data_IF_559778133585
#
_entry.id   IF_559778133585
#
_cell.length_a   1.000
_cell.length_b   1.000
_cell.length_c   1.000
_cell.angle_alpha   90.00
_cell.angle_beta   90.00
_cell.angle_gamma   90.00
#
_symmetry.space_group_name_H-M   'P 1'
#
loop_
_entity.id
_entity.type
_entity.pdbx_description
1 polymer ?
#
# COMPACT_ATOMS: atom_id res chain seq x y z
N UNK A 1 9.22 28.48 7.41
CA UNK A 1 9.04 28.87 8.98
C UNK A 1 7.70 27.94 8.47
N UNK A 2 7.79 26.65 9.34
CA UNK A 2 6.08 26.12 9.10
C UNK A 2 5.33 26.55 10.17
N UNK A 3 4.32 26.87 10.14
CA UNK A 3 3.21 27.48 10.86
C UNK A 3 2.61 26.66 12.15
N UNK A 4 2.28 26.89 12.97
CA UNK A 4 2.12 25.75 14.28
C UNK A 4 0.74 26.42 14.81
N UNK A 5 0.13 25.23 15.41
CA UNK A 5 -0.88 25.39 16.11
C UNK A 5 -1.01 24.49 17.14
N UNK A 6 -1.12 24.74 18.74
CA UNK A 6 -0.85 23.62 19.71
C UNK A 6 -2.08 23.52 20.56
N UNK A 7 -2.85 22.73 20.19
CA UNK A 7 -4.15 21.85 21.21
C UNK A 7 -3.93 21.29 22.49
N UNK A 8 -4.25 21.96 24.07
CA UNK A 8 -3.94 21.21 25.01
C UNK A 8 -4.97 20.28 25.18
N UNK A 9 -5.46 19.48 25.35
CA UNK A 9 -6.68 18.07 26.24
C UNK A 9 -6.14 17.85 27.77
N UNK A 10 -6.71 18.39 28.65
CA UNK A 10 -6.47 17.37 30.01
C UNK A 10 -7.37 16.22 30.16
N UNK A 11 -6.32 15.31 30.60
CA UNK A 11 -6.79 13.80 31.30
C UNK A 11 -6.66 14.06 32.58
N UNK A 12 -7.53 12.99 33.10
CA UNK A 12 -7.91 13.22 34.60
C UNK A 12 -7.33 11.84 35.29
N UNK A 13 -7.08 11.98 36.64
CA UNK A 13 -6.81 10.75 37.07
C UNK A 13 -7.02 8.99 37.26
N UNK A 14 -8.76 9.68 37.08
CA UNK A 14 -9.46 8.05 37.77
C UNK A 14 -9.20 7.87 36.14
N UNK A 15 -9.49 8.11 34.77
CA UNK A 15 -9.38 7.56 33.63
C UNK A 15 -8.10 6.91 32.71
N UNK A 16 -6.77 7.51 34.01
CA UNK A 16 -5.60 6.68 33.58
C UNK A 16 -5.46 5.48 34.95
N UNK A 17 -5.82 5.28 36.03
CA UNK A 17 -6.05 4.43 36.84
C UNK A 17 -6.98 3.30 35.92
N UNK A 18 -8.19 3.62 35.46
CA UNK A 18 -8.55 2.39 34.46
C UNK A 18 -8.25 1.77 33.40
N UNK A 19 -7.98 2.49 32.95
CA UNK A 19 -6.58 1.95 31.28
C UNK A 19 -5.66 1.42 31.74
N UNK A 20 -5.07 1.65 33.19
CA UNK A 20 -3.69 0.78 33.29
C UNK A 20 -4.36 -0.32 34.38
N UNK A 21 -5.11 -0.78 34.49
CA UNK A 21 -6.04 -2.27 35.11
C UNK A 21 -6.50 -2.79 33.64
N UNK A 22 -6.80 -2.00 33.25
CA UNK A 22 -7.25 -2.58 31.87
C UNK A 22 -6.20 -3.22 30.76
N UNK A 23 -5.49 -2.35 30.83
CA UNK A 23 -4.14 -2.93 29.91
C UNK A 23 -3.79 -4.31 30.49
N UNK A 24 -3.69 -4.85 31.89
CA UNK A 24 -2.71 -5.47 32.28
C UNK A 24 -3.96 -7.10 32.13
N UNK A 25 -4.40 -6.78 31.61
CA UNK A 25 -6.22 -7.93 31.78
C UNK A 25 -5.64 -8.21 29.95
N UNK A 26 -5.98 -6.98 29.20
CA UNK A 26 -5.70 -7.24 28.25
C UNK A 26 -4.23 -7.54 27.49
N UNK A 27 -2.82 -7.35 28.33
CA UNK A 27 -2.40 -8.58 28.10
C UNK A 27 -1.89 -9.88 28.32
N UNK A 28 -2.68 -9.76 29.43
CA UNK A 28 -2.63 -11.48 29.55
C UNK A 28 -3.31 -12.27 28.44
N UNK A 29 -4.45 -11.41 28.02
CA UNK A 29 -5.78 -12.11 27.12
C UNK A 29 -4.10 -11.68 25.65
N UNK A 30 -3.76 -10.98 25.42
CA UNK A 30 -3.04 -10.90 23.95
C UNK A 30 -1.87 -12.14 23.80
N UNK A 31 -1.59 -12.38 24.88
CA UNK A 31 0.05 -13.28 25.52
C UNK A 31 -0.81 -14.24 25.26
N UNK A 32 -2.09 -14.89 25.93
CA UNK A 32 -2.76 -16.32 25.52
C UNK A 32 -3.32 -16.28 24.02
N UNK A 33 -3.54 -15.36 23.51
CA UNK A 33 -4.02 -15.80 21.96
C UNK A 33 -2.75 -15.37 20.69
N UNK A 34 -1.64 -14.90 21.45
CA UNK A 34 -0.36 -14.94 20.47
C UNK A 34 0.01 -16.73 20.73
N UNK A 35 -0.11 -17.46 20.98
CA UNK A 35 0.19 -19.01 20.92
C UNK A 35 -0.39 -19.68 19.69
N UNK A 36 -2.01 -19.25 19.99
CA UNK A 36 -2.53 -20.01 19.09
C UNK A 36 -2.11 -19.68 17.27
N UNK A 37 -2.28 -18.02 17.51
CA UNK A 37 -1.89 -16.95 16.16
C UNK A 37 -0.59 -17.69 15.78
N UNK A 38 0.58 -17.80 16.87
CA UNK A 38 1.98 -17.90 16.20
C UNK A 38 1.67 -19.19 15.48
N UNK A 39 0.98 -20.22 16.29
CA UNK A 39 0.98 -22.06 16.03
C UNK A 39 0.69 -22.05 14.51
N UNK A 40 -0.63 -21.31 14.12
CA UNK A 40 -1.28 -21.20 12.84
C UNK A 40 -0.29 -20.28 11.95
N UNK A 41 0.69 -19.23 11.85
CA UNK A 41 1.36 -18.94 11.10
C UNK A 41 2.69 -20.02 11.01
N UNK A 42 3.25 -20.43 12.34
CA UNK A 42 4.09 -21.65 11.61
C UNK A 42 3.83 -22.48 11.21
N UNK A 43 2.87 -23.48 11.17
CA UNK A 43 1.75 -24.27 10.70
C UNK A 43 1.56 -24.44 9.28
N UNK A 44 0.97 -22.54 9.03
CA UNK A 44 1.10 -22.53 8.08
C UNK A 44 2.33 -22.18 6.80
N UNK A 45 3.62 -21.55 7.34
CA UNK A 45 4.81 -21.22 6.92
C UNK A 45 5.53 -22.92 6.95
N UNK A 46 5.43 -23.74 7.63
CA UNK A 46 6.31 -24.94 7.43
C UNK A 46 5.25 -25.82 6.59
N UNK A 47 4.20 -25.51 6.03
CA UNK A 47 3.27 -26.32 5.42
C UNK A 47 3.89 -25.89 3.83
N UNK A 48 3.76 -24.32 3.46
CA UNK A 48 4.09 -23.30 2.20
C UNK A 48 5.09 -24.07 2.28
N UNK A 49 6.43 -24.25 2.78
CA UNK A 49 8.08 -24.47 3.03
C UNK A 49 7.83 -26.45 2.17
N UNK A 50 7.04 -26.87 2.75
CA UNK A 50 6.97 -28.31 1.98
C UNK A 50 6.04 -28.32 0.66
N UNK A 51 4.89 -28.27 0.61
CA UNK A 51 4.56 -27.55 -1.02
C UNK A 51 5.01 -26.92 -1.96
N UNK A 52 5.71 -26.02 -1.48
CA UNK A 52 6.91 -25.54 -2.75
C UNK A 52 8.32 -26.24 -2.46
N UNK A 53 8.60 -27.11 -1.51
CA UNK A 53 9.91 -28.04 -2.02
C UNK A 53 9.36 -29.34 -2.71
N UNK A 54 7.98 -29.83 -2.50
CA UNK A 54 7.58 -30.90 -3.01
C UNK A 54 7.30 -30.19 -4.79
N UNK A 55 6.59 -28.99 -4.58
CA UNK A 55 6.38 -28.52 -6.49
C UNK A 55 7.30 -27.98 -6.79
N UNK A 56 8.69 -27.90 -6.40
CA UNK A 56 9.82 -27.43 -7.02
C UNK A 56 10.34 -28.38 -7.67
N UNK A 57 10.62 -30.15 -6.85
CA UNK A 57 10.53 -31.58 -7.35
C UNK A 57 9.68 -31.79 -8.59
N UNK A 58 8.49 -31.68 -8.84
CA UNK A 58 8.05 -32.03 -10.12
C UNK A 58 7.72 -30.98 -11.06
N UNK A 59 8.24 -29.82 -10.75
CA UNK A 59 7.95 -28.28 -12.16
C UNK A 59 8.95 -28.88 -13.04
N UNK A 60 8.45 -28.48 -13.96
CA UNK A 60 9.10 -28.77 -15.68
C UNK A 60 9.56 -27.51 -15.84
N UNK A 61 10.62 -26.97 -16.43
CA UNK A 61 10.46 -25.98 -17.30
C UNK A 61 10.41 -26.09 -18.88
N UNK A 62 9.58 -26.00 -19.47
CA UNK A 62 9.30 -25.88 -20.94
C UNK A 62 9.37 -24.46 -21.67
N UNK A 63 9.58 -24.33 -22.83
CA UNK A 63 9.44 -23.80 -23.73
C UNK A 63 8.46 -22.59 -23.90
N UNK A 64 8.69 -21.16 -24.52
CA UNK A 64 7.25 -20.22 -24.31
C UNK A 64 6.45 -19.84 -25.38
N UNK A 65 7.26 -20.46 -26.54
CA UNK A 65 6.52 -20.21 -27.63
C UNK A 65 5.60 -21.49 -28.27
N UNK A 66 5.56 -22.33 -27.51
CA UNK A 66 4.37 -23.89 -27.58
C UNK A 66 3.87 -24.63 -26.56
N UNK A 67 2.61 -24.60 -26.42
CA UNK A 67 1.91 -25.07 -25.66
C UNK A 67 1.80 -26.59 -26.08
N UNK A 68 2.48 -27.28 -25.07
CA UNK A 68 2.19 -28.97 -25.36
C UNK A 68 1.43 -29.67 -24.74
N UNK A 69 0.35 -30.30 -25.38
CA UNK A 69 -0.77 -31.35 -24.26
C UNK A 69 -0.40 -32.27 -23.52
N UNK A 70 0.72 -32.71 -23.90
CA UNK A 70 1.54 -33.58 -22.94
C UNK A 70 1.83 -32.90 -21.66
N UNK A 71 1.79 -32.03 -21.22
CA UNK A 71 2.00 -31.04 -20.15
C UNK A 71 0.64 -30.87 -19.55
N UNK A 72 -0.32 -31.44 -19.76
CA UNK A 72 -1.49 -30.74 -19.22
C UNK A 72 -1.57 -31.77 -17.64
N UNK A 73 -1.92 -30.11 -16.69
CA UNK A 73 -2.18 -30.73 -15.21
C UNK A 73 -0.60 -31.05 -14.50
N UNK A 74 0.30 -30.40 -15.36
CA UNK A 74 1.34 -30.84 -14.42
C UNK A 74 1.68 -29.59 -13.89
N UNK A 75 2.84 -29.11 -13.13
CA UNK A 75 3.42 -27.79 -12.48
C UNK A 75 4.80 -27.53 -13.95
N UNK A 76 4.18 -26.10 -14.88
CA UNK A 76 5.16 -25.81 -15.45
C UNK A 76 5.70 -24.35 -14.67
N UNK A 77 7.27 -24.61 -15.50
CA UNK A 77 7.71 -23.18 -15.14
C UNK A 77 8.29 -22.51 -16.92
N UNK A 78 7.75 -21.30 -16.94
CA UNK A 78 8.30 -20.64 -18.54
C UNK A 78 8.58 -19.33 -18.29
N UNK A 79 9.79 -19.23 -19.28
CA UNK A 79 10.43 -17.41 -18.98
C UNK A 79 10.58 -17.53 -20.40
N UNK A 80 10.74 -16.07 -20.36
CA UNK A 80 10.14 -14.91 -21.74
C UNK A 80 10.26 -13.86 -21.48
N UNK A 81 10.03 -13.43 -22.88
CA UNK A 81 9.48 -12.00 -22.67
C UNK A 81 7.94 -11.79 -22.82
N UNK A 82 7.65 -10.55 -22.52
CA UNK A 82 6.24 -10.58 -22.29
C UNK A 82 6.12 -9.91 -23.16
N UNK A 83 4.69 -9.46 -24.10
CA UNK A 83 4.86 -8.71 -25.06
C UNK A 83 3.26 -8.72 -25.40
N UNK A 84 2.44 -7.52 -25.81
CA UNK A 84 1.47 -7.16 -25.51
C UNK A 84 1.26 -6.73 -27.48
N UNK A 85 0.13 -7.17 -27.79
CA UNK A 85 -0.97 -6.44 -29.23
C UNK A 85 -1.53 -5.00 -28.93
N UNK A 86 -1.37 -3.89 -29.92
CA UNK A 86 -1.83 -2.46 -29.92
C UNK A 86 -1.18 -1.27 -29.39
N UNK A 87 -1.76 -0.53 -28.66
CA UNK A 87 -1.40 0.54 -28.26
C UNK A 87 -2.15 1.59 -27.15
N UNK A 88 -1.17 1.20 -26.02
CA UNK A 88 -2.12 2.35 -24.78
C UNK A 88 -1.83 3.39 -25.17
N UNK A 89 -2.56 4.51 -24.38
CA UNK A 89 -2.59 5.86 -24.81
C UNK A 89 -2.91 7.11 -23.59
N UNK A 90 -2.09 7.67 -23.44
CA UNK A 90 -2.37 8.96 -22.53
C UNK A 90 -3.18 10.09 -23.52
N UNK A 91 -4.13 10.67 -24.05
CA UNK A 91 -4.64 11.70 -24.54
C UNK A 91 -4.14 12.83 -24.31
N UNK A 92 -4.37 12.97 -22.63
CA UNK A 92 -4.54 14.03 -21.79
C UNK A 92 -2.93 14.64 -21.88
N UNK A 93 -2.14 13.54 -22.01
CA UNK A 93 -0.76 14.39 -22.26
C UNK A 93 -0.11 13.97 -23.76
N UNK A 94 -0.71 13.41 -24.76
CA UNK A 94 -0.19 12.69 -25.66
C UNK A 94 0.99 12.14 -26.13
N UNK A 95 0.79 11.19 -25.13
CA UNK A 95 1.55 9.76 -25.02
C UNK A 95 0.54 8.56 -25.86
N UNK A 96 1.60 7.79 -26.56
CA UNK A 96 1.12 6.65 -27.14
C UNK A 96 1.81 5.55 -27.30
N UNK A 97 1.88 4.43 -26.96
CA UNK A 97 2.95 2.94 -26.69
C UNK A 97 2.24 2.47 -27.11
N UNK A 98 3.30 1.66 -28.59
CA UNK A 98 2.59 0.30 -29.04
C UNK A 98 3.34 -0.96 -28.63
N UNK A 99 4.14 -1.12 -27.65
CA UNK A 99 4.46 -2.05 -27.04
C UNK A 99 4.83 -2.15 -25.28
N UNK A 100 3.70 -1.26 -25.31
CA UNK A 100 3.62 -1.31 -24.02
C UNK A 100 2.76 -2.81 -22.97
N UNK A 101 3.53 -3.15 -21.73
CA UNK A 101 2.29 -4.05 -21.29
C UNK A 101 1.59 -3.30 -20.33
N UNK A 102 1.85 -2.42 -20.04
CA UNK A 102 0.80 -1.47 -18.97
C UNK A 102 1.37 -0.11 -19.20
N UNK A 103 0.37 1.61 -18.78
CA UNK A 103 0.44 2.62 -18.90
C UNK A 103 -0.08 3.06 -17.73
N UNK A 104 1.00 3.76 -16.88
CA UNK A 104 0.42 4.31 -15.94
C UNK A 104 0.46 5.81 -15.76
N UNK A 105 -0.39 6.68 -15.99
CA UNK A 105 0.10 8.07 -15.36
C UNK A 105 -0.50 8.28 -13.24
N UNK A 106 1.04 8.89 -13.18
CA UNK A 106 1.33 8.97 -11.87
C UNK A 106 1.02 10.49 -11.70
N UNK A 107 0.44 11.05 -10.90
CA UNK A 107 -0.08 12.68 -10.72
C UNK A 107 -0.11 12.74 -9.11
N UNK A 108 0.79 13.99 -9.23
CA UNK A 108 1.18 14.93 -7.86
C UNK A 108 0.64 15.93 -7.49
N UNK A 109 0.12 16.52 -6.65
CA UNK A 109 -0.21 18.15 -6.18
C UNK A 109 0.58 18.81 -5.38
N UNK A 110 1.47 19.55 -5.79
CA UNK A 110 1.79 20.39 -4.61
C UNK A 110 0.73 20.83 -3.65
N UNK A 111 0.59 20.73 -2.99
CA UNK A 111 -0.27 21.71 -1.87
C UNK A 111 -0.29 21.37 -0.57
N UNK A 112 -0.52 22.09 0.57
CA UNK A 112 -0.85 21.93 1.93
C UNK A 112 -1.43 20.39 2.32
N UNK A 113 -0.46 20.58 3.46
CA UNK A 113 -0.73 18.87 4.41
C UNK A 113 -0.31 18.95 5.97
N UNK A 114 -1.39 18.71 6.26
CA UNK A 114 -1.66 19.20 8.03
C UNK A 114 -0.88 18.04 8.74
N UNK A 115 0.10 18.14 9.42
CA UNK A 115 1.16 17.06 10.27
C UNK A 115 0.72 17.16 11.56
N UNK A 116 0.77 15.80 12.51
CA UNK A 116 0.46 16.08 13.61
C UNK A 116 1.33 15.36 14.55
N UNK A 117 1.42 16.23 15.70
CA UNK A 117 2.55 15.35 16.45
C UNK A 117 1.74 15.49 17.84
N UNK A 118 1.63 15.04 18.75
CA UNK A 118 1.12 14.61 19.89
C UNK A 118 2.33 13.92 21.23
N UNK A 119 2.39 15.17 22.21
CA UNK A 119 3.40 14.78 23.43
C UNK A 119 2.14 14.59 24.74
N UNK A 120 2.33 13.62 25.30
CA UNK A 120 1.99 13.62 26.61
C UNK A 120 2.82 13.93 27.96
N UNK A 121 2.54 15.24 28.91
CA UNK A 121 3.13 15.40 29.71
C UNK A 121 2.17 14.74 31.08
N UNK A 122 3.11 14.76 31.92
CA UNK A 122 2.54 14.05 33.45
C UNK A 122 2.61 15.78 34.64
N UNK A 123 1.70 15.64 34.93
CA UNK A 123 1.61 17.04 35.96
C UNK A 123 1.98 16.11 37.48
N UNK A 124 2.60 17.66 38.23
CA UNK A 124 2.77 17.28 39.24
C UNK A 124 1.52 17.04 40.38
N UNK A 125 0.75 16.46 40.56
CA UNK A 125 -0.54 16.03 41.39
C UNK A 125 -1.40 14.65 40.53
N UNK A 126 -0.50 13.99 39.35
CA UNK A 126 -1.45 12.82 38.79
C UNK A 126 -2.04 13.09 37.69
N UNK A 127 -2.70 14.25 37.37
CA UNK A 127 -2.97 14.56 35.86
C UNK A 127 -1.92 14.63 34.58
N UNK A 128 -2.94 14.46 33.64
CA UNK A 128 -1.88 14.19 32.52
C UNK A 128 -2.39 15.26 31.52
N UNK A 129 -1.70 16.37 30.96
CA UNK A 129 -1.52 16.61 29.34
C UNK A 129 -1.30 16.29 28.03
N UNK A 130 -2.21 16.49 27.20
CA UNK A 130 -1.58 15.85 26.13
C UNK A 130 -1.77 17.15 25.09
N UNK A 131 -0.56 17.36 24.29
CA UNK A 131 -0.33 19.03 23.68
C UNK A 131 -0.22 17.69 22.39
N UNK A 132 -1.43 18.30 21.24
CA UNK A 132 -1.22 18.15 20.02
C UNK A 132 -1.25 19.25 19.17
N UNK A 133 0.72 19.17 18.31
CA UNK A 133 0.92 20.51 17.64
C UNK A 133 0.46 19.56 16.29
N UNK A 134 -0.24 20.91 15.45
CA UNK A 134 -0.47 20.65 14.29
C UNK A 134 0.61 21.89 12.95
N UNK A 135 1.58 20.94 12.72
CA UNK A 135 2.29 21.87 11.48
C UNK A 135 1.23 21.84 9.97
N UNK A 136 1.90 22.91 9.38
CA UNK A 136 1.26 22.70 7.91
C UNK A 136 2.72 23.31 6.54
N UNK A 137 3.02 22.14 6.24
CA UNK A 137 3.70 21.87 5.01
C UNK A 137 3.17 21.57 3.40
N UNK A 138 3.92 22.34 2.69
CA UNK A 138 3.73 21.89 1.18
C UNK A 138 4.64 20.64 1.14
N UNK A 139 3.59 19.99 0.49
CA UNK A 139 4.48 18.71 0.11
C UNK A 139 3.71 18.48 -1.25
N UNK A 140 4.36 17.63 -2.36
CA UNK A 140 3.63 16.37 -3.21
C UNK A 140 2.98 15.51 -2.33
N UNK A 141 1.75 15.25 -3.01
CA UNK A 141 0.66 14.19 -2.52
C UNK A 141 0.06 13.61 -3.75
N UNK A 142 -0.13 12.44 -4.34
CA UNK A 142 -0.79 11.76 -5.03
C UNK A 142 -2.50 11.99 -4.19
N UNK A 143 -3.20 12.52 -3.53
CA UNK A 143 -4.19 12.46 -2.64
C UNK A 143 -4.52 14.04 -2.55
N UNK A 144 -6.12 14.69 -2.66
CA UNK A 144 -6.38 15.85 -2.62
C UNK A 144 -6.38 15.96 -0.74
N UNK A 145 -5.55 17.18 -0.45
CA UNK A 145 -5.87 17.26 0.80
C UNK A 145 -7.07 18.32 0.95
N UNK A 146 -8.07 18.27 1.47
CA UNK A 146 -9.31 18.78 1.49
C UNK A 146 -8.59 20.06 3.05
N UNK A 147 -8.19 21.38 2.67
CA UNK A 147 -8.11 22.23 3.34
C UNK A 147 -9.31 22.60 4.54
N UNK A 148 -10.44 22.41 3.91
CA UNK A 148 -11.42 22.44 5.08
C UNK A 148 -11.23 21.52 6.20
N UNK A 149 -10.76 20.28 6.13
CA UNK A 149 -10.65 19.45 6.96
C UNK A 149 -9.43 20.49 8.20
N UNK A 150 -8.99 21.00 7.73
CA UNK A 150 -7.88 21.56 9.03
C UNK A 150 -7.88 22.06 9.94
N UNK A 151 -7.07 22.09 11.13
CA UNK A 151 -7.62 22.45 12.30
C UNK A 151 -7.20 24.14 12.08
N UNK A 152 -6.66 24.43 11.22
CA UNK A 152 -6.57 25.91 11.04
C UNK A 152 -5.79 26.87 8.93
N UNK A 153 -7.26 26.35 8.61
CA UNK A 153 -7.08 26.18 7.19
C UNK A 153 -6.89 27.96 6.70
N UNK A 154 -7.04 28.85 7.59
CA UNK A 154 -6.75 30.30 7.12
C UNK A 154 -5.36 30.27 6.42
N UNK A 155 -4.76 30.61 5.40
CA UNK A 155 -3.43 30.62 4.43
C UNK A 155 -3.00 29.64 4.73
N UNK A 156 -3.84 28.29 4.62
CA UNK A 156 -3.66 26.75 4.31
C UNK A 156 -4.24 26.28 2.90
N UNK A 157 -5.06 26.93 2.40
CA UNK A 157 -5.88 26.69 0.90
C UNK A 157 -5.60 25.53 -0.11
N UNK A 158 -6.31 25.29 -0.07
CA UNK A 158 -5.64 23.77 -0.95
C UNK A 158 -7.32 24.23 -1.97
N UNK A 159 -6.37 23.80 -3.62
CA UNK A 159 -7.71 23.45 -4.57
C UNK A 159 -8.88 22.61 -3.75
N UNK A 160 -9.93 22.63 -5.09
CA UNK A 160 -11.39 21.82 -3.88
C UNK A 160 -11.20 20.64 -5.27
N UNK A 161 -10.12 20.42 -6.08
CA UNK A 161 -9.90 19.11 -6.86
C UNK A 161 -8.44 19.05 -7.09
N UNK A 162 -7.90 17.68 -8.27
CA UNK A 162 -7.04 17.88 -8.56
C UNK A 162 -7.26 17.90 -10.11
N UNK A 163 -6.71 18.59 -11.12
CA UNK A 163 -7.27 18.77 -12.55
C UNK A 163 -6.85 17.62 -13.10
N UNK A 164 -6.08 16.24 -12.80
CA UNK A 164 -6.06 15.54 -13.56
C UNK A 164 -5.92 14.33 -12.54
N UNK A 165 -6.84 12.86 -13.10
CA UNK A 165 -6.41 12.25 -12.30
C UNK A 165 -5.62 10.80 -12.94
N UNK A 166 -5.24 9.88 -11.71
CA UNK A 166 -4.45 9.41 -11.87
C UNK A 166 -5.10 8.17 -12.79
N UNK A 167 -4.35 7.49 -13.65
CA UNK A 167 -5.18 6.43 -14.55
C UNK A 167 -3.80 5.20 -14.68
N UNK A 168 -4.21 4.42 -15.25
CA UNK A 168 -3.61 3.07 -15.75
C UNK A 168 -4.25 2.39 -16.47
N UNK A 169 -3.82 2.05 -17.48
CA UNK A 169 -4.00 1.07 -18.61
C UNK A 169 -3.46 -0.69 -18.47
N UNK A 170 -3.68 -1.43 -18.84
CA UNK A 170 -3.24 -2.86 -19.17
C UNK A 170 -3.74 -3.00 -20.52
N UNK A 171 -2.72 -3.34 -21.36
CA UNK A 171 -3.02 -4.34 -22.51
C UNK A 171 -3.39 -5.77 -22.05
N UNK A 172 -4.59 -6.04 -22.93
CA UNK A 172 -5.04 -7.08 -23.08
C UNK A 172 -5.11 -7.83 -24.53
N UNK A 173 -4.65 -9.10 -24.46
CA UNK A 173 -3.78 -9.82 -24.09
C UNK A 173 -2.60 -9.45 -23.67
N UNK A 174 -2.12 -9.98 -22.83
CA UNK A 174 -0.75 -10.11 -22.95
C UNK A 174 -0.07 -11.00 -22.36
N UNK A 175 0.93 -11.31 -23.71
CA UNK A 175 1.07 -12.96 -23.86
C UNK A 175 2.92 -12.91 -23.76
N UNK A 176 3.21 -14.56 -22.79
CA UNK A 176 4.49 -15.09 -22.95
C UNK A 176 5.11 -16.02 -24.02
N UNK A 177 5.27 -15.78 -25.10
CA UNK A 177 4.78 -16.54 -25.82
C UNK A 177 3.67 -17.41 -26.29
N UNK A 178 3.51 -18.16 -26.32
CA UNK A 178 2.05 -19.13 -26.85
C UNK A 178 1.17 -18.58 -25.36
N UNK A 179 1.83 -18.28 -24.33
CA UNK A 179 1.20 -18.44 -23.15
C UNK A 179 0.14 -16.73 -22.67
N UNK A 180 -0.67 -17.39 -22.36
CA UNK A 180 -1.18 -16.23 -21.80
C UNK A 180 -0.97 -15.53 -20.30
N UNK A 181 -0.66 -14.43 -19.91
CA UNK A 181 -0.61 -13.76 -18.86
C UNK A 181 -2.11 -13.76 -17.72
N UNK A 182 -2.08 -14.79 -17.07
CA UNK A 182 -3.25 -14.52 -16.01
C UNK A 182 -3.35 -13.00 -15.24
N UNK A 183 -4.46 -12.73 -14.99
CA UNK A 183 -4.66 -11.02 -14.45
C UNK A 183 -3.27 -11.24 -12.92
N UNK A 184 -3.61 -12.27 -12.10
CA UNK A 184 -2.43 -12.04 -10.30
C UNK A 184 -1.10 -11.84 -11.29
N UNK A 185 -0.55 -12.33 -12.57
CA UNK A 185 0.32 -12.36 -13.24
C UNK A 185 1.00 -11.04 -13.70
N UNK A 186 0.10 -10.26 -13.79
CA UNK A 186 -0.06 -8.72 -14.72
C UNK A 186 -0.41 -7.73 -13.62
N UNK A 187 -1.07 -8.03 -12.43
CA UNK A 187 -0.56 -6.81 -11.13
C UNK A 187 0.50 -6.85 -10.63
N UNK A 188 1.54 -7.87 -10.73
CA UNK A 188 2.57 -8.09 -10.22
C UNK A 188 3.38 -7.18 -11.43
N UNK A 189 3.28 -7.18 -12.44
CA UNK A 189 3.91 -5.67 -13.09
C UNK A 189 3.70 -4.62 -12.44
N UNK A 190 4.51 -3.88 -11.90
CA UNK A 190 4.18 -2.97 -10.88
C UNK A 190 6.18 -2.23 -11.10
N UNK A 191 6.99 -2.45 -12.17
CA UNK A 191 8.18 -2.20 -12.06
C UNK A 191 8.17 -1.53 -13.11
N UNK A 192 7.52 0.17 -13.25
CA UNK A 192 7.29 1.48 -14.51
C UNK A 192 8.38 1.87 -14.57
N UNK A 193 8.99 2.16 -15.88
CA UNK A 193 10.04 3.50 -16.33
C UNK A 193 9.20 4.88 -16.71
N UNK A 194 9.84 5.93 -16.40
CA UNK A 194 9.58 6.74 -16.69
C UNK A 194 9.15 6.93 -18.25
N UNK A 195 8.95 7.93 -18.89
CA UNK A 195 9.07 8.02 -20.44
C UNK A 195 10.16 9.70 -19.92
#
# INVERSE_FOLDING_TARGET
MADQFTEIIKQGWGGRMKNAFGGIVAGILLTIISFPVLFLNEGRAKKRHQSLQEGAGIVISVPSDQIDPANEGRLVHVSGNAEAGGTLSDPQFGVSLSSALKLRRKVEMYQWVQEERSETKNKVGGGTEKATTYSYVKKWSSKLQKSGDFKDPVGHQNPESMPYPEAEQVADPILLGAFMLPPFFVAQLNDYSPL
#
